data_IF_635307970592
#
_entry.id   IF_635307970592
#
_cell.length_a   1.000
_cell.length_b   1.000
_cell.length_c   1.000
_cell.angle_alpha   90.00
_cell.angle_beta   90.00
_cell.angle_gamma   90.00
#
_symmetry.space_group_name_H-M   'P 1'
#
loop_
_entity.id
_entity.type
_entity.pdbx_description
1 polymer ?
#
# COMPACT_ATOMS: atom_id res chain seq x y z
N UNK A 1 37.93 -4.86 25.43
CA UNK A 1 37.46 -6.36 24.57
C UNK A 1 35.84 -5.95 24.24
N UNK A 2 35.63 -5.94 22.78
CA UNK A 2 34.69 -5.75 22.30
C UNK A 2 33.96 -7.14 21.63
N UNK A 3 32.51 -7.59 22.90
CA UNK A 3 31.93 -8.18 22.44
C UNK A 3 31.44 -8.73 20.86
N UNK A 4 31.38 -10.05 20.69
CA UNK A 4 30.64 -10.14 18.67
C UNK A 4 29.23 -9.78 18.99
N UNK A 5 28.72 -9.00 18.48
CA UNK A 5 27.35 -8.68 18.45
C UNK A 5 26.49 -10.65 18.50
N UNK A 6 25.39 -10.48 18.40
CA UNK A 6 24.87 -12.15 18.24
C UNK A 6 24.20 -11.54 16.82
N UNK A 7 23.81 -12.65 16.13
CA UNK A 7 23.26 -12.75 15.18
C UNK A 7 21.80 -11.85 14.82
N UNK A 8 21.24 -12.00 16.05
CA UNK A 8 20.09 -11.40 15.88
C UNK A 8 20.14 -9.62 16.00
N UNK A 9 20.95 -9.38 17.05
CA UNK A 9 21.92 -7.98 17.03
C UNK A 9 22.15 -7.09 15.74
N UNK A 10 22.51 -8.31 14.66
CA UNK A 10 23.48 -7.95 13.55
C UNK A 10 22.48 -7.41 12.41
N UNK A 11 21.23 -8.17 12.92
CA UNK A 11 20.23 -8.05 11.99
C UNK A 11 19.05 -6.89 12.22
N UNK A 12 19.01 -6.36 13.46
CA UNK A 12 18.18 -5.37 14.07
C UNK A 12 19.11 -3.87 13.68
N UNK A 13 19.81 -4.04 13.75
CA UNK A 13 20.69 -2.96 13.78
C UNK A 13 20.79 -2.66 11.98
N UNK A 14 21.01 -3.76 10.98
CA UNK A 14 20.74 -3.20 9.65
C UNK A 14 19.18 -3.07 9.42
N UNK A 15 18.30 -3.69 9.68
CA UNK A 15 16.92 -2.81 10.04
C UNK A 15 16.77 -1.67 10.39
N UNK A 16 17.40 -0.77 11.18
CA UNK A 16 17.17 0.26 11.49
C UNK A 16 18.03 1.44 10.79
N UNK A 17 19.33 0.72 10.30
CA UNK A 17 19.87 1.29 8.88
C UNK A 17 19.18 1.62 7.85
N UNK A 18 18.42 0.55 7.53
CA UNK A 18 17.46 0.91 6.09
C UNK A 18 16.40 1.65 6.13
N UNK A 19 15.72 1.45 7.58
CA UNK A 19 14.71 2.24 7.85
C UNK A 19 15.15 4.13 8.23
N UNK A 20 16.34 4.12 8.38
CA UNK A 20 16.97 5.62 8.36
C UNK A 20 16.71 6.51 7.09
N UNK A 21 17.80 4.91 6.40
CA UNK A 21 17.93 5.59 5.21
C UNK A 21 16.45 5.87 4.56
N UNK A 22 15.30 5.40 4.41
CA UNK A 22 13.80 5.44 3.76
C UNK A 22 13.18 6.84 4.56
N UNK A 23 13.58 6.91 5.51
CA UNK A 23 12.87 7.95 6.12
C UNK A 23 13.84 9.12 5.71
N UNK A 24 14.49 8.86 5.28
CA UNK A 24 15.39 10.48 4.65
C UNK A 24 15.10 10.67 3.27
N UNK A 25 14.86 9.60 2.34
CA UNK A 25 13.66 9.81 1.16
C UNK A 25 12.56 10.54 0.74
N UNK A 26 12.89 11.27 -0.27
CA UNK A 26 11.80 11.91 -1.06
C UNK A 26 10.63 11.52 -1.18
N UNK A 27 8.98 11.71 -0.65
CA UNK A 27 7.89 11.11 -1.20
C UNK A 27 8.00 9.96 -2.80
N UNK A 28 8.61 10.81 -3.66
CA UNK A 28 8.73 10.34 -4.74
C UNK A 28 9.74 8.78 -4.63
N UNK A 29 11.08 9.02 -4.35
CA UNK A 29 11.78 8.71 -4.45
C UNK A 29 11.10 7.00 -3.62
N UNK A 30 11.13 7.60 -2.12
CA UNK A 30 10.36 6.34 -1.26
C UNK A 30 9.28 5.62 -2.37
N UNK A 31 8.54 5.73 -3.31
CA UNK A 31 8.12 5.17 -3.81
C UNK A 31 8.55 4.28 -4.72
N UNK A 32 9.27 5.01 -5.29
CA UNK A 32 10.45 4.47 -6.86
C UNK A 32 11.04 3.16 -6.37
N UNK A 33 11.57 3.17 -4.89
CA UNK A 33 12.61 2.40 -4.47
C UNK A 33 11.62 1.45 -3.86
N UNK A 34 10.61 1.36 -3.18
CA UNK A 34 9.23 0.74 -2.41
C UNK A 34 8.88 -0.56 -3.62
N UNK A 35 8.93 -0.07 -4.58
CA UNK A 35 8.87 -0.85 -6.27
C UNK A 35 9.32 -2.13 -6.41
N UNK A 36 10.71 -1.83 -6.00
CA UNK A 36 11.70 -2.38 -6.64
C UNK A 36 12.71 -3.03 -5.51
N UNK A 37 11.90 -3.18 -4.02
CA UNK A 37 12.22 -3.66 -3.18
C UNK A 37 11.96 -5.04 -2.91
N UNK A 38 13.45 -6.49 -3.14
CA UNK A 38 13.08 -7.53 -2.87
C UNK A 38 12.99 -8.20 -1.45
N UNK A 39 12.53 -9.27 -1.51
CA UNK A 39 11.83 -10.03 -0.70
C UNK A 39 12.90 -10.06 0.27
N UNK A 40 14.28 -10.19 0.06
CA UNK A 40 15.52 -10.28 1.30
C UNK A 40 15.65 -8.98 1.70
N UNK A 41 15.21 -7.34 1.46
CA UNK A 41 15.46 -6.16 2.30
C UNK A 41 13.91 -5.88 2.93
N UNK A 42 12.73 -6.25 2.76
CA UNK A 42 11.40 -6.35 2.50
C UNK A 42 11.22 -7.10 4.43
N UNK A 43 11.76 -6.50 5.49
CA UNK A 43 11.43 -7.07 6.76
C UNK A 43 9.92 -6.62 7.26
N UNK A 44 9.45 -7.01 8.05
CA UNK A 44 7.97 -6.85 8.55
C UNK A 44 8.13 -5.34 8.97
N UNK A 45 8.74 -5.12 9.77
CA UNK A 45 8.74 -3.25 10.26
C UNK A 45 9.31 -2.58 8.62
N UNK A 46 10.11 -2.85 7.80
CA UNK A 46 10.20 -2.40 6.58
C UNK A 46 8.63 -1.89 5.81
N UNK A 47 8.22 -3.07 5.67
CA UNK A 47 6.74 -3.44 5.15
C UNK A 47 5.87 -2.56 6.03
N UNK A 48 5.59 -3.10 7.40
CA UNK A 48 4.51 -2.13 8.26
C UNK A 48 5.10 -0.43 7.59
N UNK A 49 6.46 0.50 8.18
CA UNK A 49 6.51 1.44 8.12
C UNK A 49 6.30 1.87 6.44
N UNK A 50 6.42 1.57 5.21
CA UNK A 50 6.54 2.19 4.18
C UNK A 50 5.01 2.42 3.65
N UNK A 51 4.43 1.27 4.27
CA UNK A 51 2.92 1.05 3.85
C UNK A 51 2.27 2.15 4.59
N UNK A 52 2.75 2.53 6.03
CA UNK A 52 1.50 3.24 6.99
C UNK A 52 2.34 5.00 5.83
N UNK A 53 2.67 5.54 4.99
CA UNK A 53 3.48 6.55 4.76
C UNK A 53 2.26 7.10 3.51
N UNK A 54 1.73 8.45 4.18
CA UNK A 54 0.96 9.16 3.13
C UNK A 54 1.31 9.77 2.07
N UNK A 55 2.64 9.35 1.90
CA UNK A 55 2.91 9.59 0.59
C UNK A 55 2.94 7.90 -1.00
N UNK A 56 2.11 6.92 -0.11
CA UNK A 56 2.12 5.76 -0.84
C UNK A 56 0.89 5.54 -1.99
N UNK A 57 1.19 6.02 -2.89
CA UNK A 57 0.24 5.55 -3.68
C UNK A 57 0.07 4.08 -3.83
N UNK A 58 -1.42 4.00 -4.24
CA UNK A 58 -1.75 2.17 -4.79
C UNK A 58 -0.78 1.30 -5.37
N UNK A 59 -0.53 1.93 -6.65
CA UNK A 59 0.39 1.17 -7.60
C UNK A 59 1.49 0.56 -6.66
N UNK A 60 2.19 1.54 -5.41
CA UNK A 60 3.09 1.53 -4.89
C UNK A 60 2.77 0.40 -3.73
N UNK A 61 1.83 0.41 -2.76
CA UNK A 61 1.30 -0.91 -1.92
C UNK A 61 0.65 -2.13 -2.64
N UNK A 62 0.49 -2.15 -3.84
CA UNK A 62 0.10 -2.89 -4.72
C UNK A 62 1.58 -3.81 -4.78
N UNK A 63 2.52 -3.32 -5.30
CA UNK A 63 3.57 -3.64 -5.72
C UNK A 63 4.51 -3.80 -4.43
N UNK A 64 4.79 -3.61 -3.20
CA UNK A 64 5.17 -3.97 -2.23
C UNK A 64 4.53 -5.64 -1.40
N UNK A 65 3.16 -5.38 -1.42
CA UNK A 65 2.63 -6.66 -1.28
C UNK A 65 2.92 -7.67 -2.22
N UNK A 66 2.91 -7.42 -3.74
CA UNK A 66 3.40 -8.85 -4.39
C UNK A 66 4.99 -9.47 -4.12
N UNK A 67 5.95 -7.94 -4.19
CA UNK A 67 7.70 -8.08 -3.25
C UNK A 67 7.64 -8.76 -2.20
N UNK A 68 6.83 -8.83 -1.51
CA UNK A 68 6.78 -9.42 -0.37
C UNK A 68 6.01 -10.92 -0.56
N UNK A 69 6.26 -11.29 -1.83
CA UNK A 69 5.45 -12.88 -2.26
C UNK A 69 4.79 -13.36 -1.16
N UNK A 70 3.34 -13.43 -1.77
CA UNK A 70 2.01 -13.51 -0.45
C UNK A 70 1.81 -15.04 -0.64
N UNK A 71 1.98 -15.61 -2.45
CA UNK A 71 1.80 -17.08 -2.50
C UNK A 71 2.50 -17.78 -1.74
N UNK A 72 3.26 -17.54 -1.17
CA UNK A 72 4.20 -19.11 -0.33
C UNK A 72 3.35 -19.16 0.93
N UNK A 73 2.40 -18.32 1.49
CA UNK A 73 1.56 -17.99 2.86
C UNK A 73 -0.14 -17.87 2.69
N UNK A 74 -0.45 -17.81 1.29
CA UNK A 74 -1.98 -17.30 1.37
C UNK A 74 -2.35 -18.43 1.49
N UNK A 75 -2.67 -19.92 1.36
CA UNK A 75 -3.39 -20.79 2.19
C UNK A 75 -2.66 -21.81 3.01
N UNK A 76 -2.33 -21.04 3.61
CA UNK A 76 -1.67 -21.58 5.20
C UNK A 76 -2.49 -20.96 6.06
N UNK A 77 -3.39 -21.66 6.94
CA UNK A 77 -4.01 -21.64 8.18
C UNK A 77 -2.70 -21.32 8.97
N UNK A 78 -3.40 -19.69 9.84
CA UNK A 78 -2.73 -18.75 10.68
C UNK A 78 -1.53 -19.51 11.92
N UNK A 79 -2.01 -20.98 12.55
CA UNK A 79 -1.02 -21.27 13.41
C UNK A 79 -0.56 -22.44 12.63
N UNK A 80 -0.38 -22.49 11.08
CA UNK A 80 0.83 -23.35 10.37
C UNK A 80 1.89 -22.60 10.27
N UNK A 81 1.79 -20.89 9.69
CA UNK A 81 2.59 -20.18 9.49
C UNK A 81 3.32 -20.53 10.53
N UNK A 82 4.85 -20.50 9.66
CA UNK A 82 6.54 -20.73 10.99
C UNK A 82 6.50 -19.22 11.74
N UNK A 83 7.23 -19.48 12.59
CA UNK A 83 7.23 -18.43 13.73
C UNK A 83 7.44 -16.94 13.39
N UNK A 84 9.19 -17.03 12.17
CA UNK A 84 9.74 -16.24 11.70
C UNK A 84 8.87 -15.43 10.94
N UNK A 85 7.54 -16.11 10.08
CA UNK A 85 6.88 -15.60 9.18
C UNK A 85 5.72 -14.77 9.20
N UNK A 86 5.44 -15.16 10.85
CA UNK A 86 4.38 -14.69 10.93
C UNK A 86 3.73 -12.92 11.52
N UNK A 87 5.07 -12.27 11.80
CA UNK A 87 5.26 -10.93 11.70
C UNK A 87 4.93 -10.36 10.45
N UNK A 88 5.70 -10.84 9.36
CA UNK A 88 5.20 -10.67 8.13
C UNK A 88 4.44 -11.05 7.63
N UNK A 89 3.18 -11.67 8.13
CA UNK A 89 2.18 -12.38 7.50
C UNK A 89 1.05 -11.26 8.00
N UNK A 90 1.52 -10.58 9.50
CA UNK A 90 0.62 -9.56 10.10
C UNK A 90 0.81 -8.54 9.35
N UNK A 91 2.02 -8.17 9.19
CA UNK A 91 1.89 -6.73 8.14
C UNK A 91 1.64 -6.93 6.83
N UNK A 92 1.60 -7.85 6.25
CA UNK A 92 0.63 -8.11 5.04
C UNK A 92 -0.99 -8.26 5.36
N UNK A 93 -1.77 -8.84 6.14
CA UNK A 93 -2.87 -8.53 6.88
C UNK A 93 -3.05 -6.58 6.87
N UNK A 94 -2.45 -5.92 7.50
CA UNK A 94 -2.79 -4.80 7.60
C UNK A 94 -2.76 -4.13 6.37
N UNK A 95 -1.53 -4.26 5.00
CA UNK A 95 -1.22 -3.96 3.79
C UNK A 95 -2.79 -3.90 3.25
N UNK A 96 -3.14 -5.35 3.17
CA UNK A 96 -4.27 -6.17 2.27
C UNK A 96 -5.24 -5.50 3.02
N UNK A 97 -5.40 -4.92 4.12
CA UNK A 97 -7.01 -4.30 4.61
C UNK A 97 -6.65 -2.99 4.44
N UNK A 98 -5.53 -2.09 4.22
CA UNK A 98 -5.67 -0.55 3.65
C UNK A 98 -5.78 -0.61 2.16
N UNK A 99 -5.11 -1.55 1.26
CA UNK A 99 -5.50 -1.76 -0.01
C UNK A 99 -7.20 -1.64 -0.49
N UNK A 100 -7.20 -2.74 0.61
CA UNK A 100 -8.91 -2.80 0.31
C UNK A 100 -10.21 -1.78 0.66
N UNK A 101 -9.53 -1.21 2.02
CA UNK A 101 -10.21 -0.29 2.41
C UNK A 101 -10.28 1.41 1.32
N UNK A 102 -9.68 1.28 0.46
CA UNK A 102 -9.05 2.35 -0.38
C UNK A 102 -8.26 3.33 0.45
N UNK A 103 -7.66 3.02 1.48
CA UNK A 103 -6.32 3.90 1.96
C UNK A 103 -5.73 4.37 1.27
N UNK A 104 -5.16 3.95 0.00
CA UNK A 104 -4.34 4.75 -1.07
C UNK A 104 -4.87 5.11 -2.34
N UNK A 105 -4.77 6.30 -2.70
CA UNK A 105 -5.04 6.62 -4.35
C UNK A 105 -4.20 6.01 -5.79
N UNK A 106 -4.78 6.42 -6.53
CA UNK A 106 -3.85 5.63 -7.90
C UNK A 106 -3.07 7.22 -8.40
N UNK A 107 -1.80 6.91 -8.53
CA UNK A 107 -1.20 8.20 -9.25
C UNK A 107 -1.27 7.68 -11.00
N UNK A 108 -2.04 8.57 -11.25
CA UNK A 108 -1.94 8.77 -12.71
C UNK A 108 -0.06 8.63 -14.00
N UNK A 109 0.79 8.99 -12.91
CA UNK A 109 1.91 9.54 -13.36
C UNK A 109 2.89 8.01 -13.20
N UNK A 110 2.66 7.39 -12.17
CA UNK A 110 2.89 5.81 -11.98
C UNK A 110 2.09 4.65 -12.31
N UNK A 111 2.19 4.67 -13.44
CA UNK A 111 1.63 2.71 -13.83
C UNK A 111 2.09 1.55 -12.94
N UNK A 112 1.30 0.34 -12.99
CA UNK A 112 1.77 -0.92 -12.32
C UNK A 112 2.54 -1.45 -13.35
N UNK A 113 4.44 -1.60 -12.89
CA UNK A 113 5.01 -2.34 -13.17
C UNK A 113 5.12 -3.69 -13.83
N UNK A 114 4.14 -4.66 -13.20
CA UNK A 114 4.15 -6.05 -13.33
C UNK A 114 2.46 -6.28 -13.13
N UNK A 115 1.65 -5.50 -14.34
CA UNK A 115 -0.02 -5.84 -14.74
C UNK A 115 -0.13 -6.99 -14.37
N UNK A 116 0.26 -8.17 -15.31
CA UNK A 116 0.43 -8.93 -15.67
C UNK A 116 0.27 -9.83 -14.25
N UNK A 117 1.04 -10.08 -13.15
CA UNK A 117 1.26 -10.77 -12.20
C UNK A 117 0.34 -9.92 -11.18
N UNK A 118 -0.12 -9.29 -11.52
CA UNK A 118 -1.68 -8.50 -10.42
C UNK A 118 -3.07 -9.47 -11.19
N UNK A 119 -2.96 -9.36 -11.98
CA UNK A 119 -3.73 -9.80 -13.40
C UNK A 119 -3.97 -10.84 -12.95
N UNK A 120 -2.97 -12.09 -13.19
CA UNK A 120 -2.96 -13.64 -12.30
C UNK A 120 -2.80 -13.73 -10.85
N UNK A 121 -2.59 -12.88 -10.33
CA UNK A 121 -3.18 -12.79 -8.25
C UNK A 121 -4.37 -13.00 -8.65
N UNK A 122 -5.48 -12.15 -9.40
CA UNK A 122 -6.70 -12.03 -8.84
C UNK A 122 -7.39 -13.31 -9.87
N UNK A 123 -6.80 -13.49 -11.05
CA UNK A 123 -7.54 -14.97 -11.53
C UNK A 123 -7.25 -15.91 -10.42
N UNK A 124 -6.53 -16.19 -9.73
CA UNK A 124 -6.21 -16.91 -8.81
C UNK A 124 -7.49 -17.24 -7.41
N UNK A 125 -7.48 -15.93 -7.03
CA UNK A 125 -8.82 -15.43 -6.40
C UNK A 125 -9.92 -15.93 -6.60
N UNK A 126 -10.38 -15.83 -8.33
CA UNK A 126 -11.54 -16.50 -8.54
C UNK A 126 -11.27 -17.78 -8.47
N UNK A 127 -10.71 -18.10 -9.12
CA UNK A 127 -10.49 -19.83 -8.79
C UNK A 127 -10.51 -20.34 -7.90
N UNK A 128 -9.97 -20.09 -6.68
CA UNK A 128 -10.07 -20.38 -5.69
C UNK A 128 -11.78 -20.29 -4.79
N UNK A 129 -11.89 -18.96 -5.10
CA UNK A 129 -13.79 -18.96 -5.06
C UNK A 129 -14.58 -19.38 -5.54
N UNK A 130 -14.34 -20.10 -7.04
CA UNK A 130 -15.68 -21.07 -7.32
C UNK A 130 -14.77 -22.62 -7.08
N UNK A 131 -13.68 -22.59 -6.38
CA UNK A 131 -13.16 -23.87 -5.86
C UNK A 131 -13.81 -24.45 -4.37
N UNK A 132 -14.35 -23.17 -3.97
CA UNK A 132 -14.71 -23.01 -2.54
C UNK A 132 -13.15 -22.98 -1.32
N UNK A 133 -12.51 -22.56 -2.07
CA UNK A 133 -10.96 -22.05 -1.21
C UNK A 133 -11.23 -20.92 -1.00
N UNK A 134 -10.71 -20.44 -0.17
CA UNK A 134 -10.42 -19.15 -0.24
C UNK A 134 -8.80 -18.56 0.73
N UNK A 135 -7.72 -17.62 -0.06
CA UNK A 135 -6.97 -17.34 -0.23
C UNK A 135 -6.83 -16.30 1.33
N UNK A 136 -5.62 -16.21 2.33
CA UNK A 136 -5.59 -15.25 3.07
C UNK A 136 -6.03 -14.04 2.86
N UNK A 137 -5.28 -13.52 1.42
CA UNK A 137 -5.75 -12.68 1.41
C UNK A 137 -6.04 -12.24 -0.23
N UNK A 138 -7.34 -11.21 -0.11
CA UNK A 138 -8.23 -11.78 -1.31
C UNK A 138 -8.20 -9.59 -1.55
N UNK A 139 -7.91 -9.36 -3.43
CA UNK A 139 -7.98 -7.74 -3.05
C UNK A 139 -9.45 -7.67 -3.84
N UNK A 140 -10.42 -6.57 -3.20
CA UNK A 140 -10.98 -6.11 -3.51
C UNK A 140 -10.83 -5.75 -5.20
N UNK A 141 -11.88 -5.94 -6.28
CA UNK A 141 -11.80 -6.00 -7.28
C UNK A 141 -12.19 -4.50 -7.71
N UNK A 142 -12.91 -3.73 -7.02
CA UNK A 142 -13.46 -2.44 -7.31
C UNK A 142 -12.23 -1.73 -6.94
N UNK A 143 -11.35 -1.77 -5.62
CA UNK A 143 -10.37 -1.60 -5.02
C UNK A 143 -9.30 -1.10 -6.30
N UNK A 144 -8.86 -1.95 -6.59
CA UNK A 144 -7.68 -2.72 -7.37
C UNK A 144 -7.99 -2.05 -8.57
N UNK A 145 -8.89 -1.91 -9.49
CA UNK A 145 -9.54 -1.76 -10.40
C UNK A 145 -8.84 -0.94 -11.21
N UNK A 146 -8.20 0.36 -11.04
CA UNK A 146 -8.13 1.75 -11.21
C UNK A 146 -6.10 1.15 -12.14
N UNK A 147 -5.73 0.27 -11.48
CA UNK A 147 -4.54 -0.20 -11.71
C UNK A 147 -4.57 -1.50 -12.69
N UNK A 148 -5.45 -2.37 -13.19
CA UNK A 148 -5.32 -3.61 -13.80
C UNK A 148 -6.36 -3.21 -14.77
N UNK A 149 -7.32 -2.26 -14.82
CA UNK A 149 -8.10 -2.17 -16.51
C UNK A 149 -7.50 -1.65 -16.93
N UNK A 150 -7.71 -2.08 -18.20
CA UNK A 150 -7.83 -0.93 -19.60
C UNK A 150 -8.54 -0.23 -19.76
N UNK A 151 -9.79 -0.14 -18.88
CA UNK A 151 -10.38 1.12 -18.33
C UNK A 151 -9.30 2.18 -17.63
N UNK A 152 -8.82 2.56 -18.59
CA UNK A 152 -8.08 3.94 -17.81
C UNK A 152 -9.03 4.89 -17.91
N UNK A 153 -8.96 4.93 -16.64
CA UNK A 153 -10.02 6.35 -15.85
C UNK A 153 -9.57 7.16 -16.12
N UNK A 154 -9.69 8.13 -17.65
CA UNK A 154 -9.34 8.94 -17.81
C UNK A 154 -9.83 9.90 -16.69
N UNK A 155 -9.36 10.16 -16.01
CA UNK A 155 -9.37 11.34 -15.31
C UNK A 155 -9.66 12.39 -16.37
N UNK A 156 -10.73 12.55 -16.62
CA UNK A 156 -11.12 13.46 -16.96
C UNK A 156 -11.35 14.79 -16.09
N UNK A 157 -10.06 15.73 -16.30
CA UNK A 157 -9.93 16.45 -15.37
C UNK A 157 -11.32 17.40 -15.52
N UNK A 158 -12.45 17.68 -15.38
CA UNK A 158 -13.50 18.32 -14.99
C UNK A 158 -12.74 19.78 -14.66
N UNK A 159 -12.17 20.34 -15.67
CA UNK A 159 -11.47 21.23 -15.55
C UNK A 159 -13.49 21.65 -14.94
N UNK A 160 -13.53 22.30 -13.95
CA UNK A 160 -14.76 23.11 -13.85
C UNK A 160 -14.71 24.21 -14.19
N UNK A 161 -15.67 23.87 -15.01
CA UNK A 161 -16.09 25.61 -15.33
C UNK A 161 -16.26 26.56 -14.26
N UNK A 162 -15.52 27.54 -14.61
CA UNK A 162 -15.60 28.69 -13.24
C UNK A 162 -17.22 28.44 -13.37
N UNK A 163 -18.30 28.62 -12.72
CA UNK A 163 -19.38 28.66 -12.59
C UNK A 163 -19.45 30.46 -13.29
N UNK A 164 -20.09 30.53 -14.34
CA UNK A 164 -19.99 31.83 -14.98
C UNK A 164 -21.69 32.48 -13.92
N UNK A 165 -20.75 33.70 -13.17
CA UNK A 165 -21.80 34.14 -11.82
C UNK A 165 -21.20 33.86 -10.86
N UNK A 166 -20.36 34.39 -10.06
CA UNK A 166 -20.31 34.94 -8.21
C UNK A 166 -21.47 35.50 -7.81
N UNK A 167 -22.26 35.52 -7.10
CA UNK A 167 -22.69 35.90 -6.15
C UNK A 167 -23.05 35.01 -4.72
N UNK A 168 -23.00 35.90 -3.49
CA UNK A 168 -21.68 35.97 -2.59
C UNK A 168 -22.71 35.25 -1.23
N UNK A 169 -21.40 34.41 -0.18
CA UNK A 169 -21.61 33.40 0.75
C UNK A 169 -22.70 33.93 1.67
N UNK A 170 -23.81 32.92 1.87
CA UNK A 170 -24.53 33.08 2.91
C UNK A 170 -24.24 32.51 4.19
N UNK A 171 -22.82 32.92 4.81
CA UNK A 171 -22.56 32.69 6.17
C UNK A 171 -21.84 33.80 6.74
N UNK A 172 -21.44 35.24 6.01
CA UNK A 172 -21.70 36.25 6.65
C UNK A 172 -22.21 36.81 7.45
N UNK A 173 -23.48 36.25 8.52
CA UNK A 173 -24.72 37.27 8.59
C UNK A 173 -24.96 36.66 10.11
N UNK A 174 -24.26 35.54 10.87
CA UNK A 174 -24.30 35.63 11.91
C UNK A 174 -23.66 35.89 13.34
N UNK A 175 -22.65 36.55 12.91
CA UNK A 175 -21.57 37.41 14.10
C UNK A 175 -20.98 38.47 13.67
N UNK A 176 -21.49 39.05 14.21
CA UNK A 176 -21.83 40.77 14.24
C UNK A 176 -22.97 41.73 14.44
N UNK A 177 -23.61 41.76 15.55
CA UNK A 177 -24.30 42.99 16.56
C UNK A 177 -24.27 42.19 17.59
N UNK A 178 -23.64 42.66 18.86
CA UNK A 178 -23.35 43.42 20.41
C UNK A 178 -22.61 43.39 20.66
N UNK A 179 -22.11 45.03 20.80
CA UNK A 179 -21.23 45.57 21.60
C UNK A 179 -21.59 47.33 21.66
N UNK A 180 -22.42 48.02 21.74
CA UNK A 180 -23.05 49.29 22.53
C UNK A 180 -23.40 49.36 23.56
#
# INVERSE_FOLDING_TARGET
>A
MAMPRSITGVQADREAEILDMLKALSPKDLCDLARRLDRSTMTPAVLSWISAQRSVDLGTAMSLFMNAQPDSFNHLEKDAVPEPYRRLCAALDALCQRINCGYYLPDPQRPLDKVRDFVRWMGDQEADARSRRKGRWVFNPVTVAPMISDIRFDARRHKAKPARGERPGLFRKVFSSQSA
#
